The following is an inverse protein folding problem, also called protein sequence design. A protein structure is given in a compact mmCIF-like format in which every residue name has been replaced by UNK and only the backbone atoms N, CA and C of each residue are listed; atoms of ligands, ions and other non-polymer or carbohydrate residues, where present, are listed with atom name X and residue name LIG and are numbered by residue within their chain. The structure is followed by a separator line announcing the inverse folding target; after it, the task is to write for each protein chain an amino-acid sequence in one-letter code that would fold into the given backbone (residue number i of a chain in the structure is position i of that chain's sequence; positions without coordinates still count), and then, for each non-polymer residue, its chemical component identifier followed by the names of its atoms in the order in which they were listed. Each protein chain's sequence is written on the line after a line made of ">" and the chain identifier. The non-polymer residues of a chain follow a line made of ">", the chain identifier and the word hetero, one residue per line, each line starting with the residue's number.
data_IF_641940337896
#
_entry.id   IF_641940337896
#
_cell.length_a   1.000
_cell.length_b   1.000
_cell.length_c   1.000
_cell.angle_alpha   90.00
_cell.angle_beta   90.00
_cell.angle_gamma   90.00
#
_symmetry.space_group_name_H-M   'P 1'
#
loop_
_entity.id
_entity.type
_entity.pdbx_description
1 polymer ?
#
# COMPACT_ATOMS: atom_id res chain seq x y z
N UNK A 1 -10.11 -15.93 -2.64
CA UNK A 1 -8.49 -16.11 -3.39
C UNK A 1 -8.47 -17.94 -4.11
N UNK A 2 -7.55 -17.69 -5.35
CA UNK A 2 -7.42 -19.00 -6.21
C UNK A 2 -5.96 -19.17 -5.86
N UNK A 3 -5.41 -20.94 -5.81
CA UNK A 3 -4.21 -21.47 -5.67
C UNK A 3 -3.52 -21.37 -6.93
N UNK A 4 -2.87 -21.00 -7.69
CA UNK A 4 -1.98 -20.99 -8.61
C UNK A 4 -0.54 -22.07 -8.60
N UNK A 5 -0.97 -23.19 -9.27
CA UNK A 5 -0.25 -24.50 -9.17
C UNK A 5 1.22 -23.96 -9.42
N UNK A 6 2.10 -24.78 -8.85
CA UNK A 6 3.41 -24.58 -9.76
C UNK A 6 3.57 -24.80 -11.05
N UNK A 7 4.29 -24.12 -12.21
CA UNK A 7 4.22 -24.25 -13.40
C UNK A 7 4.58 -22.72 -14.00
N UNK A 8 4.75 -23.25 -15.60
CA UNK A 8 4.10 -22.00 -16.31
C UNK A 8 3.31 -20.85 -16.42
N UNK A 9 4.10 -19.45 -15.77
CA UNK A 9 2.25 -18.53 -15.89
C UNK A 9 2.50 -18.26 -17.47
N UNK A 10 1.08 -17.97 -17.81
CA UNK A 10 0.48 -17.72 -19.00
C UNK A 10 -0.77 -16.37 -18.74
N UNK A 11 -0.72 -15.64 -19.88
CA UNK A 11 -1.40 -14.24 -20.02
C UNK A 11 -2.47 -14.94 -19.25
N UNK A 12 -3.67 -15.94 -19.71
CA UNK A 12 -4.85 -16.15 -19.17
C UNK A 12 -4.58 -16.25 -17.09
N UNK A 13 -3.43 -16.45 -16.33
CA UNK A 13 -3.42 -16.45 -15.32
C UNK A 13 -2.91 -15.30 -14.34
N UNK A 14 -2.27 -14.31 -15.50
CA UNK A 14 -2.60 -12.62 -15.28
C UNK A 14 -3.52 -11.96 -15.56
N UNK A 15 -4.80 -12.29 -15.92
CA UNK A 15 -5.85 -11.70 -16.48
C UNK A 15 -6.62 -12.11 -15.30
N UNK A 16 -6.50 -13.18 -14.78
CA UNK A 16 -7.66 -14.09 -14.08
C UNK A 16 -6.87 -13.18 -12.25
N UNK A 17 -5.41 -12.76 -12.49
CA UNK A 17 -4.48 -11.98 -11.15
C UNK A 17 -5.30 -10.27 -11.08
N UNK A 18 -4.98 -10.26 -12.45
CA UNK A 18 -5.26 -8.47 -12.22
C UNK A 18 -6.18 -8.21 -13.67
N UNK A 19 -7.85 -8.52 -13.09
CA UNK A 19 -9.14 -8.41 -14.00
C UNK A 19 -9.07 -7.43 -14.22
N UNK A 20 -8.66 -5.88 -13.36
CA UNK A 20 -8.79 -4.37 -14.57
C UNK A 20 -7.56 -4.04 -14.54
N UNK A 21 -7.01 -3.55 -15.66
CA UNK A 21 -5.58 -3.05 -16.05
C UNK A 21 -6.22 -1.21 -15.47
N UNK A 22 -5.75 -1.22 -14.38
CA UNK A 22 -5.65 0.20 -13.79
C UNK A 22 -4.38 0.82 -14.64
N UNK A 23 -4.71 2.27 -14.59
CA UNK A 23 -3.54 2.74 -15.18
C UNK A 23 -2.18 2.81 -13.72
N UNK A 24 -0.63 2.62 -14.12
CA UNK A 24 0.15 3.04 -12.90
C UNK A 24 0.00 4.47 -13.22
N UNK A 25 0.09 5.61 -12.08
CA UNK A 25 0.31 6.71 -11.70
C UNK A 25 1.82 7.17 -10.72
N UNK A 26 2.30 8.41 -11.12
CA UNK A 26 3.54 8.26 -10.17
C UNK A 26 2.86 9.84 -9.25
N UNK A 27 2.74 10.10 -7.91
CA UNK A 27 2.84 10.90 -7.09
C UNK A 27 3.66 11.94 -6.48
N UNK A 28 3.88 12.41 -5.97
CA UNK A 28 4.65 13.52 -5.21
C UNK A 28 3.80 13.63 -4.04
N UNK A 29 4.30 13.24 -2.83
CA UNK A 29 3.97 13.33 -1.71
C UNK A 29 4.93 13.70 -0.52
N UNK A 30 4.53 14.16 0.60
CA UNK A 30 5.58 14.40 1.87
C UNK A 30 5.19 13.22 2.66
N UNK A 31 6.86 13.00 3.36
CA UNK A 31 6.81 12.03 4.04
C UNK A 31 5.47 11.89 5.40
N UNK A 32 4.98 12.83 5.59
CA UNK A 32 3.60 13.23 6.45
C UNK A 32 2.39 12.53 5.52
N UNK A 33 2.22 12.94 4.34
CA UNK A 33 1.31 12.45 3.67
C UNK A 33 1.37 10.84 3.55
N UNK A 34 2.92 10.41 3.41
CA UNK A 34 3.04 9.06 3.36
C UNK A 34 2.50 8.13 4.39
N UNK A 35 2.93 8.25 5.46
CA UNK A 35 2.35 8.08 7.33
C UNK A 35 0.70 8.02 7.07
N UNK A 36 -0.01 9.22 7.03
CA UNK A 36 -1.09 9.05 6.78
C UNK A 36 -1.82 8.29 5.78
N UNK A 37 -1.25 7.90 4.47
CA UNK A 37 -1.90 6.77 3.79
C UNK A 37 -1.72 5.20 4.46
N UNK A 38 -0.38 5.26 4.89
CA UNK A 38 -0.34 3.76 5.84
C UNK A 38 -1.09 3.38 7.04
N UNK A 39 -1.17 4.28 7.54
CA UNK A 39 -2.44 4.58 8.76
C UNK A 39 -3.70 4.18 7.78
N UNK A 40 -4.55 4.79 7.11
CA UNK A 40 -5.45 4.61 6.29
C UNK A 40 -5.36 2.87 5.79
N UNK A 41 -4.23 2.57 5.01
CA UNK A 41 -4.41 1.52 4.85
C UNK A 41 -4.45 0.05 5.97
N UNK A 42 -4.14 0.53 6.61
CA UNK A 42 -3.84 -0.25 8.52
C UNK A 42 -5.82 -0.18 8.81
N UNK A 43 -6.23 0.63 8.62
CA UNK A 43 -7.30 1.08 9.67
C UNK A 43 -8.09 0.00 9.97
N UNK A 44 -8.68 -0.57 8.98
CA UNK A 44 -9.70 -1.04 8.99
C UNK A 44 -9.38 -2.96 9.29
N UNK A 45 -8.02 -3.15 9.29
CA UNK A 45 -7.12 -3.78 9.27
C UNK A 45 -8.33 -5.20 10.93
N UNK A 46 -8.45 -6.29 11.19
CA UNK A 46 -8.26 -7.38 10.21
C UNK A 46 -9.71 -7.69 9.37
N UNK A 47 -10.28 -6.53 8.84
CA UNK A 47 -11.56 -7.15 7.87
C UNK A 47 -10.46 -6.86 6.90
N UNK A 48 -11.33 -7.38 5.61
CA UNK A 48 -11.09 -7.87 4.41
C UNK A 48 -11.10 -6.27 3.78
N UNK A 49 -10.96 -5.80 3.73
CA UNK A 49 -10.92 -4.15 3.09
C UNK A 49 -9.91 -4.36 1.94
N UNK A 50 -10.31 -3.84 0.67
CA UNK A 50 -9.39 -3.75 -0.26
C UNK A 50 -7.91 -2.87 -0.11
N UNK A 51 -8.36 -1.42 0.93
CA UNK A 51 -7.38 -0.89 1.46
C UNK A 51 -6.26 -1.07 1.74
N UNK A 52 -5.88 -2.65 1.95
CA UNK A 52 -4.52 -2.93 3.31
C UNK A 52 -3.35 -3.25 1.88
N UNK A 53 -2.14 -2.32 2.46
CA UNK A 53 -1.26 -1.96 1.03
C UNK A 53 -0.62 -3.07 0.74
N UNK A 54 -0.31 -3.92 -0.30
CA UNK A 54 0.74 -4.21 -0.80
C UNK A 54 1.62 -3.57 -1.07
N UNK A 55 3.11 -3.47 -0.43
CA UNK A 55 4.24 -2.10 -0.61
C UNK A 55 5.58 -3.08 -1.04
N UNK A 56 5.95 -2.13 -1.86
CA UNK A 56 7.37 -2.01 -2.21
C UNK A 56 8.18 -1.09 -2.21
N UNK A 57 9.53 -1.18 -1.78
CA UNK A 57 10.27 0.10 -1.53
C UNK A 57 10.39 0.63 -0.13
N UNK A 58 8.97 -0.15 0.53
CA UNK A 58 8.87 1.00 1.60
C UNK A 58 8.47 -0.92 2.83
N UNK A 59 9.21 -0.53 3.77
CA UNK A 59 8.53 -1.61 4.70
C UNK A 59 8.14 -0.90 6.21
N UNK A 60 7.21 -1.36 6.95
CA UNK A 60 6.83 -0.42 8.00
C UNK A 60 6.46 -1.60 9.09
N UNK A 61 5.88 -1.24 10.46
CA UNK A 61 5.11 -2.46 11.21
C UNK A 61 3.81 -1.52 11.81
N UNK A 62 2.68 -2.47 11.95
CA UNK A 62 1.59 -1.83 12.58
C UNK A 62 1.26 -2.46 14.09
N UNK A 63 0.60 -2.03 14.93
CA UNK A 63 -0.54 -2.69 16.21
C UNK A 63 -1.95 -2.55 15.29
N UNK A 64 -2.28 -3.83 15.19
CA UNK A 64 -3.59 -3.69 15.07
C UNK A 64 -4.66 -3.55 16.45
N UNK A 65 -4.11 -3.38 17.71
CA UNK A 65 -4.81 -3.62 18.61
C UNK A 65 -4.78 -2.49 19.15
N UNK A 66 -4.41 -1.10 18.35
CA UNK A 66 -4.32 0.60 18.66
C UNK A 66 -5.61 1.20 17.77
N UNK A 67 -6.21 2.48 18.01
CA UNK A 67 -7.21 3.00 17.45
C UNK A 67 -7.21 2.95 15.91
N UNK A 68 -7.91 3.54 14.97
CA UNK A 68 -7.28 3.32 13.69
C UNK A 68 -6.62 4.93 13.50
N UNK A 69 -5.68 5.59 12.81
CA UNK A 69 -4.92 6.63 12.93
C UNK A 69 -3.68 6.69 13.29
N UNK A 70 -3.49 5.88 14.60
CA UNK A 70 -2.40 5.30 15.25
C UNK A 70 -1.66 4.02 15.29
N UNK A 71 -1.98 3.62 14.45
CA UNK A 71 -1.61 2.18 14.27
C UNK A 71 0.01 1.73 13.88
N UNK A 72 0.45 2.35 12.75
CA UNK A 72 1.77 2.16 12.32
C UNK A 72 2.58 2.71 13.61
N UNK A 73 3.58 1.77 13.76
CA UNK A 73 4.20 2.00 14.76
C UNK A 73 5.35 2.91 14.58
N UNK A 74 5.68 3.86 15.47
CA UNK A 74 6.21 4.99 15.20
C UNK A 74 7.99 4.72 15.10
N UNK A 75 8.42 5.54 14.18
CA UNK A 75 9.69 5.36 13.86
C UNK A 75 10.38 3.79 12.88
N UNK A 76 8.91 3.34 12.80
CA UNK A 76 8.83 1.56 12.14
C UNK A 76 9.00 1.71 10.53
N UNK A 77 8.79 3.02 10.06
CA UNK A 77 8.84 3.66 8.01
C UNK A 77 10.08 3.78 7.67
N UNK A 78 10.34 2.15 6.81
CA UNK A 78 11.27 3.11 6.21
C UNK A 78 11.68 3.07 4.42
N UNK A 79 11.90 4.04 4.01
CA UNK A 79 11.97 4.28 2.26
C UNK A 79 12.79 3.70 1.61
N UNK A 80 13.66 2.89 0.80
CA UNK A 80 14.44 2.46 0.42
C UNK A 80 15.60 1.76 1.41
N UNK A 81 15.14 1.74 2.32
CA UNK A 81 16.25 1.39 3.48
C UNK A 81 16.89 2.75 4.37
N UNK A 82 16.52 3.74 4.13
CA UNK A 82 16.56 4.48 5.14
C UNK A 82 15.00 5.25 5.71
N UNK A 83 15.11 5.68 7.26
CA UNK A 83 13.40 6.42 8.42
C UNK A 83 13.27 7.33 7.18
N UNK A 84 11.90 7.42 7.68
CA UNK A 84 11.11 8.53 6.57
C UNK A 84 11.48 9.67 7.46
N UNK A 85 11.31 10.43 6.25
CA UNK A 85 11.90 11.79 7.12
C UNK A 85 10.48 12.33 6.14
N UNK A 86 9.66 13.35 7.21
CA UNK A 86 8.27 13.76 7.41
C UNK A 86 7.92 14.52 6.66
N UNK A 87 9.45 15.86 6.37
CA UNK A 87 9.31 17.43 5.27
C UNK A 87 9.82 16.54 3.58
N UNK A 88 10.26 15.47 3.73
CA UNK A 88 11.23 15.18 2.52
C UNK A 88 9.64 15.03 1.35
N UNK A 89 9.70 15.17 0.12
CA UNK A 89 9.01 14.59 -1.03
C UNK A 89 9.73 13.13 -1.36
N UNK A 90 8.70 12.25 -1.27
CA UNK A 90 8.87 10.92 -1.90
C UNK A 90 7.90 10.87 -3.63
N UNK A 91 8.86 10.35 -4.65
CA UNK A 91 7.63 9.86 -5.29
C UNK A 91 7.36 8.67 -5.03
N UNK A 92 5.85 8.20 -5.30
CA UNK A 92 5.08 7.10 -5.17
C UNK A 92 4.18 6.48 -5.78
N UNK A 93 3.81 5.31 -6.65
CA UNK A 93 3.70 4.78 -8.01
C UNK A 93 2.36 4.08 -6.98
N UNK A 94 1.15 4.41 -7.94
CA UNK A 94 -0.08 3.59 -7.02
C UNK A 94 -1.08 3.54 -8.56
N UNK A 95 -1.98 3.09 -8.29
CA UNK A 95 -3.15 2.56 -9.35
C UNK A 95 -4.08 4.09 -9.57
N UNK A 96 -4.50 4.65 -10.34
CA UNK A 96 -5.46 5.80 -10.51
C UNK A 96 -6.48 5.48 -10.04
N UNK A 97 -6.88 4.58 -9.38
CA UNK A 97 -8.28 4.10 -8.70
C UNK A 97 -8.17 4.81 -7.07
N UNK A 98 -7.11 4.25 -6.94
CA UNK A 98 -6.27 5.28 -5.28
C UNK A 98 -6.11 6.10 -5.43
N UNK A 99 -6.14 6.81 -6.29
CA UNK A 99 -5.35 8.43 -6.32
C UNK A 99 -6.84 9.04 -6.39
N UNK A 100 -7.62 8.78 -6.90
CA UNK A 100 -9.38 8.95 -6.98
C UNK A 100 -10.00 8.69 -5.81
N UNK A 101 -9.29 8.61 -4.90
CA UNK A 101 -9.92 8.65 -3.15
C UNK A 101 -10.59 7.46 -2.96
N UNK A 102 -10.86 6.57 -3.68
CA UNK A 102 -12.06 5.21 -3.84
C UNK A 102 -12.32 4.11 -2.82
N UNK A 103 -10.62 4.28 -2.28
CA UNK A 103 -10.15 3.97 -0.70
C UNK A 103 -10.15 4.19 0.54
N UNK A 104 -11.22 5.64 0.86
CA UNK A 104 -11.00 6.60 1.50
C UNK A 104 -9.62 7.27 1.39
#
# INVERSE_FOLDING_TARGET
>A
DMIHEAGPLKMRDLVQLLPMCDEMCVLGMTGAKLLLALENGVSQYPRLEGRFPQVSGVSFSFDPKKDAGSRVVPGSVFVGGQALNMEKEYQVTTKQYLIAGKDG
#
